data_IF_897279524056
#
_entry.id   IF_897279524056
#
_cell.length_a   1.000
_cell.length_b   1.000
_cell.length_c   1.000
_cell.angle_alpha   90.00
_cell.angle_beta   90.00
_cell.angle_gamma   90.00
#
_symmetry.space_group_name_H-M   'P 1'
#
loop_
_entity.id
_entity.type
_entity.pdbx_description
1 polymer ?
#
# COMPACT_ATOMS: atom_id res chain seq x y z
N UNK A 1 7.57 18.30 7.44
CA UNK A 1 7.58 17.49 6.51
C UNK A 1 8.52 17.95 5.81
N UNK A 2 9.16 16.72 4.75
CA UNK A 2 10.16 17.05 3.71
C UNK A 2 9.59 16.18 2.61
N UNK A 3 9.73 16.82 1.53
CA UNK A 3 9.52 16.50 0.09
C UNK A 3 10.58 16.84 -0.69
N UNK A 4 11.03 16.16 -1.65
CA UNK A 4 12.00 16.11 -2.40
C UNK A 4 12.22 16.92 -4.05
N UNK A 5 10.16 17.68 -3.52
CA UNK A 5 9.68 18.27 -4.37
C UNK A 5 8.75 19.77 -3.57
N UNK A 6 7.93 19.03 -2.74
CA UNK A 6 6.86 19.83 -2.10
C UNK A 6 7.09 19.46 -0.80
N UNK A 7 7.29 20.04 0.10
CA UNK A 7 7.65 19.75 1.73
C UNK A 7 6.07 19.74 2.20
N UNK A 8 5.32 20.22 2.04
CA UNK A 8 3.79 20.40 2.47
C UNK A 8 2.94 20.99 1.71
N UNK A 9 1.93 20.38 1.37
CA UNK A 9 0.67 20.80 1.07
C UNK A 9 -0.71 20.99 1.73
N UNK A 10 -1.00 22.37 1.88
CA UNK A 10 -2.07 22.51 2.67
C UNK A 10 -3.45 23.16 1.92
N UNK A 11 -4.54 23.07 2.64
CA UNK A 11 -5.74 23.52 1.92
C UNK A 11 -5.95 23.71 0.84
N UNK A 12 -6.25 23.10 -0.46
CA UNK A 12 -6.23 23.01 -1.12
C UNK A 12 -7.57 23.11 -2.10
N UNK A 13 -7.97 24.02 -3.32
CA UNK A 13 -9.58 23.62 -3.77
C UNK A 13 -9.90 22.31 -4.62
N UNK A 14 -8.90 22.88 -5.35
CA UNK A 14 -8.62 21.34 -6.23
C UNK A 14 -7.18 21.45 -6.49
N UNK A 15 -6.04 20.69 -6.56
CA UNK A 15 -4.58 20.11 -6.97
C UNK A 15 -4.75 18.78 -7.55
N UNK A 16 -4.05 19.34 -8.88
CA UNK A 16 -3.12 18.29 -9.28
C UNK A 16 -1.57 18.07 -9.26
N UNK A 17 -0.94 17.53 -8.86
CA UNK A 17 0.69 17.23 -8.71
C UNK A 17 1.02 16.09 -10.61
N UNK A 18 1.82 16.67 -10.91
CA UNK A 18 1.89 15.80 -12.35
C UNK A 18 3.27 16.01 -12.82
N UNK A 19 3.90 14.46 -13.54
CA UNK A 19 5.02 14.64 -14.22
C UNK A 19 6.28 14.77 -13.49
N UNK A 20 6.23 14.26 -12.06
CA UNK A 20 7.28 14.94 -11.04
C UNK A 20 8.09 13.79 -11.06
N UNK A 21 9.27 14.17 -10.99
CA UNK A 21 10.92 13.28 -10.59
C UNK A 21 11.46 13.87 -9.78
N UNK A 22 11.90 13.07 -8.96
CA UNK A 22 13.14 13.48 -7.98
C UNK A 22 14.38 12.14 -8.16
N UNK A 23 15.69 12.99 -8.13
CA UNK A 23 16.82 11.63 -8.50
C UNK A 23 17.15 11.73 -7.01
N UNK A 24 16.93 13.21 -6.16
CA UNK A 24 18.00 13.40 -4.99
C UNK A 24 17.91 12.56 -3.76
N UNK A 25 18.46 12.12 -2.75
CA UNK A 25 18.38 11.51 -1.14
C UNK A 25 17.65 12.52 -1.11
N UNK A 26 16.67 12.02 -0.40
CA UNK A 26 15.81 12.69 0.90
C UNK A 26 16.05 12.51 2.20
N UNK A 27 16.02 13.67 3.11
CA UNK A 27 16.04 13.24 4.45
C UNK A 27 15.54 13.48 5.42
N UNK A 28 14.76 13.33 6.43
CA UNK A 28 13.63 13.96 7.24
C UNK A 28 13.23 13.09 8.25
N UNK A 29 12.16 13.79 8.95
CA UNK A 29 11.81 13.86 10.05
C UNK A 29 10.43 12.88 9.82
N UNK A 30 9.32 13.78 10.75
CA UNK A 30 7.76 12.51 10.77
C UNK A 30 7.35 12.69 9.26
N UNK A 31 7.12 13.72 8.22
CA UNK A 31 6.54 13.26 7.13
C UNK A 31 7.74 13.76 6.08
N UNK A 32 8.02 12.37 5.28
CA UNK A 32 9.02 12.51 4.50
C UNK A 32 8.93 11.48 3.20
N UNK A 33 8.67 12.38 1.71
CA UNK A 33 8.40 11.74 0.88
C UNK A 33 9.22 12.24 -0.08
N UNK A 34 9.60 11.24 -1.78
CA UNK A 34 10.58 11.25 -2.15
C UNK A 34 10.27 12.80 -3.17
N UNK A 35 8.96 12.86 -3.24
CA UNK A 35 8.17 13.73 -3.68
C UNK A 35 7.46 14.82 -2.69
N UNK A 36 6.35 14.41 -2.19
CA UNK A 36 5.95 15.22 -0.95
C UNK A 36 5.97 14.59 -0.26
N UNK A 37 6.03 15.58 1.13
CA UNK A 37 6.67 15.39 2.26
C UNK A 37 5.35 14.97 3.26
N UNK A 38 4.13 16.24 3.00
CA UNK A 38 2.63 15.89 3.79
C UNK A 38 1.79 16.76 2.73
N UNK A 39 0.29 15.81 2.79
CA UNK A 39 -0.25 16.68 2.07
C UNK A 39 -1.38 16.64 3.11
N UNK A 40 -1.98 17.91 3.01
CA UNK A 40 -2.93 18.30 4.18
C UNK A 40 -4.38 19.11 4.40
N UNK A 41 -5.44 18.13 4.36
CA UNK A 41 -6.35 19.25 3.79
C UNK A 41 -7.29 19.35 4.38
N UNK A 42 -7.96 20.35 5.09
CA UNK A 42 -8.65 21.69 6.53
C UNK A 42 -9.80 21.76 5.78
N UNK A 43 -11.07 20.80 5.67
CA UNK A 43 -12.54 21.86 5.59
C UNK A 43 -12.82 22.35 4.11
N UNK A 44 -12.32 22.04 3.03
CA UNK A 44 -12.89 22.60 2.22
C UNK A 44 -12.72 21.28 0.86
N UNK A 45 -13.50 20.55 0.92
CA UNK A 45 -13.35 19.24 0.04
C UNK A 45 -13.62 19.55 -1.42
N UNK A 46 -12.25 19.07 -2.35
CA UNK A 46 -12.21 18.79 -3.22
C UNK A 46 -11.28 17.23 -4.01
N UNK A 47 -11.29 16.92 -5.37
CA UNK A 47 -11.09 15.80 -5.37
C UNK A 47 -9.40 16.06 -5.56
N UNK A 48 -8.27 15.67 -5.37
CA UNK A 48 -6.66 15.72 -5.25
C UNK A 48 -6.08 14.80 -6.11
N UNK A 49 -5.37 15.13 -6.99
CA UNK A 49 -5.05 13.80 -8.53
C UNK A 49 -2.95 14.29 -7.86
N UNK A 50 -2.60 13.17 -7.35
CA UNK A 50 -0.98 12.79 -7.71
C UNK A 50 -1.10 11.81 -9.22
N UNK A 51 -0.30 12.64 -10.03
CA UNK A 51 -0.03 11.35 -11.45
C UNK A 51 1.20 11.53 -11.71
N UNK A 52 1.83 10.23 -12.40
CA UNK A 52 3.34 10.28 -13.05
C UNK A 52 4.22 11.10 -11.94
N UNK A 53 4.13 10.16 -10.94
CA UNK A 53 5.36 10.93 -9.86
C UNK A 53 6.31 10.22 -9.95
N UNK A 54 7.80 10.56 -9.94
CA UNK A 54 8.32 9.02 -9.95
C UNK A 54 9.67 9.55 -8.91
N UNK A 55 9.87 8.81 -7.72
CA UNK A 55 11.09 8.66 -7.01
C UNK A 55 12.14 8.10 -7.37
N UNK A 56 13.26 8.17 -8.01
CA UNK A 56 14.18 7.67 -7.81
C UNK A 56 15.59 7.18 -6.38
N UNK A 57 15.69 8.84 -5.93
CA UNK A 57 16.40 8.82 -4.69
C UNK A 57 16.34 7.63 -3.90
N UNK A 58 17.20 7.85 -2.96
CA UNK A 58 16.73 7.37 -1.38
C UNK A 58 15.91 7.93 -0.66
N UNK A 59 15.23 7.53 0.02
CA UNK A 59 14.29 8.09 1.04
C UNK A 59 14.42 7.68 2.36
N UNK A 60 14.67 8.30 3.52
CA UNK A 60 14.87 8.32 5.02
C UNK A 60 13.82 9.36 6.38
N UNK A 61 13.39 8.70 6.89
CA UNK A 61 12.67 9.34 8.35
C UNK A 61 12.63 8.67 9.32
N UNK A 62 11.63 9.36 9.80
CA UNK A 62 11.35 9.24 11.41
C UNK A 62 10.12 8.56 11.75
N UNK A 63 8.59 9.16 10.53
CA UNK A 63 7.26 9.06 11.19
C UNK A 63 6.80 8.15 9.82
N UNK A 64 5.96 8.80 9.28
CA UNK A 64 5.44 8.38 7.69
C UNK A 64 6.34 8.89 6.71
N UNK A 65 6.75 7.47 6.02
CA UNK A 65 7.80 7.64 5.14
C UNK A 65 7.57 6.91 3.76
N UNK A 66 7.38 7.56 2.93
CA UNK A 66 7.18 6.95 1.56
C UNK A 66 8.10 7.63 0.66
N UNK A 67 8.24 6.53 -0.72
CA UNK A 67 8.47 6.66 -1.75
C UNK A 67 8.52 8.32 -2.51
N UNK A 68 7.22 8.46 -2.75
CA UNK A 68 6.29 9.62 -3.12
C UNK A 68 6.08 10.37 -2.20
N UNK A 69 4.88 9.85 -1.49
CA UNK A 69 4.53 10.72 -0.53
C UNK A 69 4.47 10.45 1.18
N UNK A 70 4.98 11.29 2.24
CA UNK A 70 5.20 10.54 3.38
C UNK A 70 3.86 10.15 4.11
N UNK A 71 2.72 11.50 3.84
CA UNK A 71 1.46 11.54 5.06
C UNK A 71 0.72 12.09 3.68
N UNK A 72 -0.55 11.55 3.48
CA UNK A 72 -2.09 12.05 3.16
C UNK A 72 -2.54 12.09 4.37
N UNK A 73 -3.55 13.41 4.91
CA UNK A 73 -4.34 14.16 5.53
C UNK A 73 -5.50 14.28 4.74
N UNK A 74 -6.39 13.92 5.09
CA UNK A 74 -7.99 14.27 4.60
C UNK A 74 -8.91 14.35 5.65
N UNK A 75 -9.28 15.34 6.15
CA UNK A 75 -10.52 15.38 7.33
C UNK A 75 -11.89 15.61 6.14
N UNK A 76 -12.21 14.28 5.83
CA UNK A 76 -13.54 14.55 5.56
C UNK A 76 -14.67 15.03 6.34
N UNK A 77 -15.06 16.57 5.31
CA UNK A 77 -16.01 17.31 6.41
C UNK A 77 -17.32 16.56 6.61
N UNK A 78 -17.41 16.31 7.24
CA UNK A 78 -18.88 14.99 8.03
C UNK A 78 -20.02 15.99 7.66
N UNK A 79 -19.87 17.17 7.51
CA UNK A 79 -21.38 17.70 7.17
C UNK A 79 -21.94 18.63 5.76
N UNK A 80 -20.97 18.48 4.87
CA UNK A 80 -21.60 19.20 3.72
C UNK A 80 -21.64 18.32 2.83
N UNK A 81 -22.11 16.78 2.60
CA UNK A 81 -22.73 16.20 1.55
C UNK A 81 -21.41 16.27 0.41
N UNK A 82 -20.57 16.52 0.38
CA UNK A 82 -19.73 16.35 -0.65
C UNK A 82 -18.18 15.61 -0.78
N UNK A 83 -18.65 14.34 -1.35
CA UNK A 83 -17.78 13.34 -1.74
C UNK A 83 -16.42 13.85 -2.21
N UNK A 84 -15.39 14.17 -1.80
CA UNK A 84 -13.83 14.05 -2.76
C UNK A 84 -13.27 13.17 -2.23
N UNK A 85 -12.55 12.43 -3.66
CA UNK A 85 -11.86 11.33 -3.84
C UNK A 85 -10.26 11.98 -3.88
N UNK A 86 -9.37 10.86 -3.40
CA UNK A 86 -8.03 11.56 -3.50
C UNK A 86 -7.62 10.46 -3.99
N UNK A 87 -6.36 10.33 -5.62
CA UNK A 87 -5.79 9.90 -6.30
C UNK A 87 -4.26 10.04 -6.29
N UNK A 88 -3.66 9.02 -6.26
CA UNK A 88 -2.58 8.04 -6.30
C UNK A 88 -2.38 7.56 -7.41
N UNK A 89 -1.53 7.95 -8.76
CA UNK A 89 -1.72 7.41 -9.76
C UNK A 89 -1.18 7.28 -10.77
N UNK A 90 -0.28 5.81 -11.45
CA UNK A 90 0.69 5.64 -12.17
C UNK A 90 2.12 6.57 -11.34
N UNK A 91 2.19 6.58 -9.92
CA UNK A 91 3.56 6.46 -9.84
C UNK A 91 4.53 5.28 -9.34
N UNK A 92 5.80 5.46 -9.30
CA UNK A 92 6.87 4.30 -9.15
C UNK A 92 7.89 5.35 -8.25
N UNK A 93 8.21 4.07 -7.34
CA UNK A 93 9.45 4.18 -6.58
C UNK A 93 10.51 3.01 -6.92
N UNK A 94 11.62 4.01 -6.93
CA UNK A 94 12.82 2.82 -7.45
C UNK A 94 14.18 3.20 -6.65
N UNK A 95 14.22 4.05 -5.58
CA UNK A 95 14.78 4.49 -4.68
C UNK A 95 14.64 3.45 -3.17
N UNK A 96 15.38 3.27 -2.72
CA UNK A 96 14.92 2.69 -1.11
C UNK A 96 14.26 3.47 -0.13
N UNK A 97 13.69 3.17 0.25
CA UNK A 97 12.86 3.73 1.18
C UNK A 97 12.73 3.09 3.00
N UNK A 98 13.11 4.22 3.63
CA UNK A 98 13.50 3.75 4.97
C UNK A 98 12.66 4.60 6.02
N UNK A 99 11.84 4.21 7.04
CA UNK A 99 11.44 4.89 8.05
C UNK A 99 12.39 4.29 9.35
N UNK A 100 11.80 5.03 10.16
CA UNK A 100 12.19 4.42 11.94
C UNK A 100 11.75 5.23 12.51
N UNK A 101 11.30 4.61 14.26
CA UNK A 101 10.33 4.99 15.47
C UNK A 101 9.31 4.79 15.21
N UNK A 102 9.03 3.43 14.54
CA UNK A 102 7.05 2.87 14.53
C UNK A 102 6.17 3.70 13.60
N UNK A 103 6.68 4.44 12.61
CA UNK A 103 5.80 4.87 11.98
C UNK A 103 4.96 4.13 11.00
N UNK A 104 4.52 4.38 9.84
CA UNK A 104 3.96 4.10 8.41
C UNK A 104 5.04 3.96 7.25
N UNK A 105 5.84 3.10 6.24
CA UNK A 105 6.46 3.22 5.43
C UNK A 105 5.98 2.28 4.72
N UNK A 106 5.93 3.55 3.10
CA UNK A 106 5.49 2.30 1.93
C UNK A 106 6.31 3.03 0.94
N UNK A 107 6.55 1.76 0.19
CA UNK A 107 7.25 2.18 -1.42
C UNK A 107 6.18 3.91 -2.16
N UNK A 108 5.19 3.81 -2.12
CA UNK A 108 4.79 4.76 -2.86
C UNK A 108 4.39 6.17 -2.00
N UNK A 109 3.38 5.33 -0.85
CA UNK A 109 3.09 6.24 0.51
C UNK A 109 3.18 5.75 2.04
N UNK A 110 3.38 6.39 2.73
CA UNK A 110 3.20 5.52 3.93
C UNK A 110 2.59 5.89 4.96
N UNK A 111 1.40 6.85 5.14
CA UNK A 111 0.06 6.91 5.52
C UNK A 111 -1.29 7.26 4.53
N UNK A 112 -1.71 6.55 4.19
CA UNK A 112 -3.01 7.52 3.51
C UNK A 112 -4.12 7.40 4.15
N UNK A 113 -4.69 8.66 5.22
CA UNK A 113 -5.41 9.06 5.95
C UNK A 113 -6.67 9.91 5.37
N UNK A 114 -7.80 9.19 4.53
CA UNK A 114 -8.42 9.95 3.80
C UNK A 114 -10.17 8.73 4.13
N UNK A 115 -11.23 9.84 3.64
CA UNK A 115 -12.41 9.26 3.64
C UNK A 115 -12.42 8.09 2.17
N UNK A 116 -12.25 8.63 1.24
CA UNK A 116 -12.09 8.34 0.12
C UNK A 116 -10.54 8.22 -0.25
N UNK A 117 -10.10 6.85 -1.07
CA UNK A 117 -8.59 7.36 -1.86
C UNK A 117 -8.30 6.40 -2.55
N UNK A 118 -8.18 6.26 -3.67
CA UNK A 118 -7.45 5.35 -4.43
C UNK A 118 -5.49 5.57 -4.47
N UNK A 119 -5.20 4.52 -4.66
CA UNK A 119 -3.92 4.56 -5.11
C UNK A 119 -3.86 3.42 -6.05
N UNK A 120 -3.71 3.54 -7.12
CA UNK A 120 -4.26 2.96 -8.35
C UNK A 120 -2.64 2.86 -9.08
N UNK A 121 -2.49 1.93 -10.39
CA UNK A 121 -1.17 1.73 -11.59
C UNK A 121 0.28 2.26 -11.06
N UNK A 122 0.01 1.38 -9.62
CA UNK A 122 1.53 2.31 -9.32
C UNK A 122 2.32 1.08 -8.87
N UNK A 123 3.91 1.56 -8.83
CA UNK A 123 5.07 0.16 -8.90
C UNK A 123 5.79 0.68 -8.40
N UNK A 124 6.20 -0.40 -7.02
CA UNK A 124 7.43 -0.04 -5.94
C UNK A 124 8.93 -1.02 -6.79
N UNK A 125 9.48 -0.45 -7.06
CA UNK A 125 11.19 -1.50 -7.31
C UNK A 125 11.82 -1.22 -5.90
N UNK A 126 11.58 -0.19 -5.44
CA UNK A 126 12.88 0.20 -4.55
C UNK A 126 12.80 -1.07 -2.98
N UNK A 127 13.87 -0.95 -2.16
CA UNK A 127 13.64 -1.57 -1.05
C UNK A 127 12.69 -0.83 -0.16
N UNK A 128 12.10 -1.18 0.87
CA UNK A 128 11.08 -0.47 1.79
C UNK A 128 11.08 -1.36 2.90
N UNK A 129 11.93 -0.76 4.07
CA UNK A 129 12.17 -1.21 5.40
C UNK A 129 11.79 -0.26 6.50
N UNK A 130 11.10 -0.25 7.73
CA UNK A 130 10.48 0.04 8.74
C UNK A 130 10.81 -0.50 10.06
N UNK A 131 11.43 0.29 10.86
CA UNK A 131 11.92 -0.31 12.30
C UNK A 131 11.28 1.00 13.37
N UNK A 132 11.30 0.39 14.78
CA UNK A 132 10.90 0.69 15.76
C UNK A 132 9.65 -0.08 15.99
N UNK A 133 9.04 0.29 17.22
CA UNK A 133 7.72 -0.26 17.55
C UNK A 133 6.40 0.14 16.81
N UNK A 134 6.12 -0.93 16.90
CA UNK A 134 4.52 -1.01 16.00
C UNK A 134 4.05 -0.37 14.51
N UNK A 135 5.70 -0.69 14.11
CA UNK A 135 5.52 -0.54 12.17
C UNK A 135 4.90 -1.05 11.29
N UNK A 136 4.40 -0.32 10.71
CA UNK A 136 3.66 -1.18 9.32
C UNK A 136 4.14 -0.53 7.99
N UNK A 137 4.38 -1.75 7.05
CA UNK A 137 5.54 -2.13 6.44
C UNK A 137 4.77 -2.33 4.77
N UNK A 138 4.63 -1.61 3.74
CA UNK A 138 3.91 -2.07 2.84
C UNK A 138 4.97 -1.59 1.66
N UNK A 139 5.48 -2.42 0.30
CA UNK A 139 5.09 -2.76 -0.61
C UNK A 139 5.20 -1.25 -1.39
N UNK A 140 3.70 -0.57 -1.74
CA UNK A 140 3.01 0.10 -2.08
C UNK A 140 2.67 1.31 -0.96
N UNK A 141 1.91 0.87 -0.03
CA UNK A 141 1.40 1.56 1.22
C UNK A 141 1.81 1.07 2.15
N UNK A 142 2.31 1.93 3.38
CA UNK A 142 2.40 1.21 4.80
C UNK A 142 1.35 1.61 5.42
N UNK A 143 0.19 2.61 5.15
CA UNK A 143 -1.17 1.99 6.12
C UNK A 143 -2.27 2.96 5.73
N UNK A 144 -3.25 2.21 4.85
CA UNK A 144 -4.58 3.13 4.65
C UNK A 144 -5.61 2.61 5.46
N UNK A 145 -6.76 4.32 5.85
CA UNK A 145 -7.46 4.15 6.53
C UNK A 145 -7.91 5.53 6.80
N UNK A 146 -9.01 5.67 7.58
CA UNK A 146 -9.38 7.13 7.91
C UNK A 146 -9.51 7.28 8.95
N UNK A 147 -9.01 8.05 9.93
CA UNK A 147 -9.39 8.37 11.45
C UNK A 147 -9.65 10.37 11.37
N UNK A 148 -10.39 10.82 12.47
CA UNK A 148 -10.48 12.25 12.77
C UNK A 148 -9.19 12.26 13.66
N UNK A 149 -9.21 13.59 14.12
CA UNK A 149 -8.36 14.01 14.84
C UNK A 149 -7.89 13.83 16.29
N UNK A 150 -9.22 12.84 16.38
CA UNK A 150 -8.83 12.38 18.09
C UNK A 150 -8.88 11.11 17.99
N UNK A 151 -8.57 10.20 16.56
CA UNK A 151 -8.32 8.75 16.29
C UNK A 151 -9.18 8.10 16.45
N UNK A 152 -10.77 8.81 15.81
CA UNK A 152 -12.12 7.87 15.64
C UNK A 152 -11.91 7.42 14.56
N UNK A 153 -12.24 6.23 14.49
CA UNK A 153 -12.69 6.05 13.18
C UNK A 153 -13.67 6.74 12.39
N UNK A 154 -13.68 6.57 11.28
CA UNK A 154 -14.52 7.06 9.78
C UNK A 154 -15.31 6.01 8.95
N UNK A 155 -16.35 6.28 8.45
CA UNK A 155 -16.61 5.11 7.29
C UNK A 155 -15.74 5.94 6.03
N UNK A 156 -15.07 4.99 5.50
CA UNK A 156 -13.98 5.05 4.12
C UNK A 156 -14.24 4.10 3.41
N UNK A 157 -13.84 4.69 1.82
CA UNK A 157 -13.98 4.31 0.82
C UNK A 157 -12.64 4.27 0.52
N UNK A 158 -12.00 3.21 0.26
CA UNK A 158 -10.04 2.92 0.44
C UNK A 158 -10.14 1.76 -1.23
N UNK A 159 -9.13 2.14 -1.77
CA UNK A 159 -8.49 1.45 -2.86
C UNK A 159 -7.31 1.00 -3.12
N UNK A 160 -6.87 -0.11 -3.19
CA UNK A 160 -5.22 -0.34 -3.78
C UNK A 160 -5.34 -1.18 -5.30
N UNK A 161 -5.41 -0.66 -6.04
CA UNK A 161 -5.60 -1.55 -7.11
C UNK A 161 -4.64 -1.61 -8.50
N UNK A 162 -4.54 -2.24 -9.27
CA UNK A 162 -3.69 -2.21 -10.51
C UNK A 162 -2.05 -2.20 -10.11
N UNK A 163 -1.55 -2.40 -9.02
CA UNK A 163 -0.54 -2.17 -8.12
C UNK A 163 0.63 -3.09 -8.25
N UNK A 164 1.79 -2.95 -8.13
CA UNK A 164 2.70 -4.18 -7.83
C UNK A 164 3.59 -3.87 -7.33
N UNK A 165 4.34 -4.62 -6.41
CA UNK A 165 5.46 -4.81 -6.20
C UNK A 165 6.84 -5.57 -6.20
N UNK A 166 7.95 -4.91 -6.87
CA UNK A 166 9.26 -5.86 -6.54
C UNK A 166 10.35 -5.91 -5.97
N UNK A 167 10.45 -4.45 -5.22
CA UNK A 167 11.19 -4.29 -3.87
C UNK A 167 11.30 -5.11 -2.82
N UNK A 168 11.85 -5.54 -2.79
CA UNK A 168 12.03 -6.41 -0.78
C UNK A 168 11.25 -5.36 0.22
N UNK A 169 10.55 -5.71 0.85
CA UNK A 169 9.68 -5.20 2.11
C UNK A 169 9.95 -5.68 3.39
N UNK A 170 10.42 -4.94 4.44
CA UNK A 170 10.54 -5.86 5.34
C UNK A 170 10.88 -4.84 6.60
N UNK A 171 11.24 -5.46 8.22
CA UNK A 171 11.10 -4.78 9.27
C UNK A 171 12.36 -5.83 9.97
N UNK A 172 12.80 -4.85 10.83
CA UNK A 172 14.04 -5.48 11.62
C UNK A 172 13.46 -5.72 12.59
N UNK A 173 12.26 -5.31 13.27
CA UNK A 173 11.77 -5.30 14.71
C UNK A 173 10.49 -6.25 15.04
N UNK A 174 10.20 -6.01 16.28
CA UNK A 174 9.26 -7.53 16.34
C UNK A 174 7.81 -6.35 16.29
N UNK A 175 6.74 -7.01 16.62
CA UNK A 175 5.45 -6.61 16.32
C UNK A 175 4.94 -5.18 14.81
N UNK A 176 5.99 -5.51 13.97
CA UNK A 176 5.37 -5.03 12.40
C UNK A 176 4.00 -5.89 11.91
N UNK A 177 3.33 -4.93 10.96
CA UNK A 177 2.42 -5.23 10.31
C UNK A 177 3.14 -5.33 8.68
N UNK A 178 3.57 -6.37 7.98
CA UNK A 178 4.47 -6.29 6.90
C UNK A 178 3.32 -6.50 6.05
N UNK A 179 3.60 -6.02 4.68
CA UNK A 179 2.81 -6.58 3.31
C UNK A 179 3.64 -6.30 2.57
N UNK A 180 3.37 -7.11 1.40
CA UNK A 180 3.66 -7.10 0.10
C UNK A 180 3.51 -5.62 -0.92
N UNK A 181 2.32 -5.46 -0.47
CA UNK A 181 2.07 -4.55 -0.88
C UNK A 181 1.58 -2.96 -0.26
N UNK A 182 0.81 -3.87 0.99
CA UNK A 182 -0.01 -3.01 2.04
C UNK A 182 0.12 -3.42 3.40
N UNK A 183 1.29 -2.58 4.18
CA UNK A 183 1.33 -2.96 5.68
C UNK A 183 -0.08 -3.29 6.51
N UNK A 184 -0.66 -1.93 6.60
CA UNK A 184 -2.14 -2.15 7.58
C UNK A 184 -3.06 -1.88 7.20
N UNK A 185 -4.31 -2.09 6.89
CA UNK A 185 -5.34 -1.76 6.47
C UNK A 185 -6.44 -1.26 8.05
N UNK A 186 -6.36 -0.09 8.10
CA UNK A 186 -7.16 0.43 9.58
C UNK A 186 -8.41 0.23 9.62
N UNK A 187 -8.89 -0.05 10.52
CA UNK A 187 -10.61 -0.05 11.32
C UNK A 187 -10.74 1.19 10.31
N UNK A 188 -12.20 1.29 9.50
CA UNK A 188 -13.40 2.09 9.57
C UNK A 188 -14.12 1.80 10.88
N UNK A 189 -15.43 2.64 10.52
CA UNK A 189 -16.56 2.74 11.46
C UNK A 189 -16.96 1.88 10.80
N UNK A 190 -17.65 1.13 12.34
CA UNK A 190 -18.17 -0.40 11.81
C UNK A 190 -19.41 0.09 10.86
N UNK A 191 -20.29 1.21 10.14
CA UNK A 191 -21.28 1.44 9.99
C UNK A 191 -21.05 0.80 7.85
N UNK A 192 -21.93 0.25 7.85
CA UNK A 192 -22.36 -0.67 6.62
C UNK A 192 -21.44 0.09 5.34
N UNK A 193 -21.02 1.29 5.28
CA UNK A 193 -20.68 1.91 4.14
C UNK A 193 -19.07 1.87 4.14
N UNK A 194 -18.47 1.43 4.72
CA UNK A 194 -16.58 1.77 4.72
C UNK A 194 -16.39 0.05 3.77
N UNK A 195 -16.12 0.39 2.91
CA UNK A 195 -15.37 -0.38 1.64
C UNK A 195 -13.84 -0.47 1.64
N UNK A 196 -12.72 -1.72 1.55
CA UNK A 196 -11.63 -1.66 1.50
C UNK A 196 -11.59 -2.59 0.29
N UNK A 197 -10.65 -2.06 -0.93
CA UNK A 197 -10.58 -2.26 -1.91
C UNK A 197 -9.20 -3.07 -2.21
N UNK A 198 -9.03 -4.22 -2.39
CA UNK A 198 -7.35 -4.21 -2.64
C UNK A 198 -7.67 -5.42 -3.26
N UNK A 199 -7.39 -5.06 -5.41
CA UNK A 199 -7.76 -5.83 -5.95
C UNK A 199 -6.45 -5.51 -7.05
N UNK A 200 -6.85 -6.42 -8.20
CA UNK A 200 -5.80 -6.69 -9.68
C UNK A 200 -4.37 -6.65 -9.15
N UNK A 201 -3.87 -7.00 -7.65
CA UNK A 201 -2.29 -6.88 -7.34
C UNK A 201 -1.54 -7.26 -7.78
N UNK A 202 -0.36 -7.67 -7.28
CA UNK A 202 0.90 -8.77 -7.36
C UNK A 202 2.18 -8.02 -6.37
N UNK A 203 2.44 -9.16 -5.45
CA UNK A 203 3.48 -8.78 -4.89
C UNK A 203 4.97 -10.02 -5.77
N UNK A 204 6.22 -8.80 -6.28
CA UNK A 204 6.97 -10.08 -6.62
C UNK A 204 8.38 -9.89 -5.62
N UNK A 205 8.03 -9.27 -4.53
CA UNK A 205 9.57 -8.78 -3.93
C UNK A 205 8.94 -9.70 -2.80
N UNK A 206 10.47 -9.88 -1.93
CA UNK A 206 10.59 -10.59 -0.70
C UNK A 206 9.81 -10.06 0.70
N UNK A 207 9.51 -10.88 1.41
CA UNK A 207 8.69 -10.35 2.34
C UNK A 207 10.29 -10.91 3.61
N UNK A 208 11.04 -10.33 4.42
CA UNK A 208 11.74 -11.12 5.14
C UNK A 208 11.78 -10.30 6.50
N UNK A 209 11.15 -10.63 7.19
CA UNK A 209 10.44 -10.40 8.53
C UNK A 209 11.01 -11.54 9.92
N UNK A 210 10.75 -10.58 10.62
CA UNK A 210 10.95 -11.97 12.15
C UNK A 210 9.81 -12.37 12.54
N UNK A 211 9.89 -13.14 13.90
CA UNK A 211 9.12 -14.32 13.99
C UNK A 211 8.08 -13.85 14.49
N UNK A 212 8.11 -12.36 15.08
CA UNK A 212 6.56 -12.06 16.11
C UNK A 212 5.81 -10.91 14.89
N UNK A 213 5.65 -10.73 13.84
CA UNK A 213 5.36 -9.95 12.74
C UNK A 213 4.35 -10.39 12.49
N UNK A 214 3.26 -9.22 11.70
CA UNK A 214 2.35 -10.36 11.16
C UNK A 214 2.62 -9.91 10.03
N UNK A 215 2.78 -10.97 9.06
CA UNK A 215 3.45 -10.34 7.66
C UNK A 215 2.29 -10.90 6.69
N UNK A 216 2.17 -11.23 5.39
CA UNK A 216 1.52 -11.19 4.00
C UNK A 216 2.39 -10.99 3.16
N UNK A 217 2.04 -11.78 2.11
CA UNK A 217 3.06 -11.60 0.57
C UNK A 217 2.22 -10.56 0.02
N UNK A 218 0.73 -10.22 0.62
CA UNK A 218 0.30 -9.00 -0.11
C UNK A 218 -0.08 -8.08 0.92
N UNK A 219 -0.69 -7.92 1.93
CA UNK A 219 -1.47 -7.48 3.15
C UNK A 219 -1.08 -7.95 4.40
N UNK A 220 0.02 -6.92 5.40
CA UNK A 220 0.28 -7.53 6.26
C UNK A 220 -0.62 -7.55 7.72
N UNK A 221 -1.42 -6.82 7.66
CA UNK A 221 -2.81 -7.21 8.98
C UNK A 221 -4.03 -6.04 8.07
N UNK A 222 -5.07 -6.84 8.25
CA UNK A 222 -6.47 -6.40 8.06
C UNK A 222 -7.61 -6.03 9.65
N UNK A 223 -8.23 -5.16 9.38
CA UNK A 223 -8.24 -4.44 10.87
C UNK A 223 -10.21 -4.47 10.74
N UNK A 224 -10.38 -4.04 9.56
CA UNK A 224 -12.05 -4.63 9.45
C UNK A 224 -12.22 -5.09 8.13
N UNK A 225 -13.92 -4.29 8.23
CA UNK A 225 -14.08 -4.65 6.50
C UNK A 225 -13.57 -4.57 5.09
N UNK A 226 -13.33 -5.65 4.66
CA UNK A 226 -12.42 -5.67 3.27
C UNK A 226 -12.66 -6.97 2.13
N UNK A 227 -12.24 -6.21 0.91
CA UNK A 227 -12.08 -7.10 0.25
C UNK A 227 -10.97 -7.31 -0.69
N UNK A 228 -10.33 -8.46 -0.98
CA UNK A 228 -8.93 -8.66 -1.31
C UNK A 228 -9.32 -9.25 -2.54
N UNK A 229 -9.44 -9.14 -4.16
CA UNK A 229 -9.38 -10.16 -4.84
C UNK A 229 -8.16 -9.96 -6.39
N UNK A 230 -8.31 -10.61 -6.54
CA UNK A 230 -7.51 -11.30 -7.81
C UNK A 230 -6.09 -10.70 -7.71
N UNK A 231 -5.43 -10.89 -6.95
CA UNK A 231 -4.14 -11.37 -6.24
C UNK A 231 -3.49 -11.84 -6.28
N UNK A 232 -2.08 -11.65 -6.75
CA UNK A 232 -0.97 -12.98 -6.48
C UNK A 232 0.27 -12.45 -5.55
N UNK A 233 0.89 -13.22 -4.46
CA UNK A 233 2.02 -13.43 -4.67
C UNK A 233 3.04 -14.70 -5.12
N UNK A 234 4.26 -13.82 -5.99
CA UNK A 234 5.31 -14.96 -6.27
C UNK A 234 6.70 -15.10 -5.30
N UNK A 235 7.26 -14.55 -4.33
CA UNK A 235 7.68 -14.61 -3.78
C UNK A 235 7.45 -14.76 -2.23
N UNK A 236 8.68 -15.42 -1.59
CA UNK A 236 9.04 -15.91 -0.26
C UNK A 236 8.47 -15.25 0.98
N UNK A 237 7.76 -15.03 2.17
CA UNK A 237 7.46 -14.68 2.95
C UNK A 237 7.73 -15.32 4.53
N UNK A 238 8.68 -14.72 4.48
CA UNK A 238 9.24 -14.89 5.93
C UNK A 238 8.38 -15.29 7.71
N UNK A 239 8.27 -16.29 7.94
CA UNK A 239 7.90 -16.59 9.23
C UNK A 239 6.42 -15.74 8.91
N UNK A 240 5.28 -16.00 7.90
CA UNK A 240 3.97 -15.50 7.87
C UNK A 240 3.03 -16.09 6.67
N UNK A 241 2.40 -15.60 6.43
CA UNK A 241 1.38 -16.15 5.44
C UNK A 241 1.36 -15.53 4.19
N UNK A 242 1.56 -16.43 2.68
CA UNK A 242 1.69 -16.29 1.22
C UNK A 242 0.42 -15.09 1.13
N UNK A 243 -0.36 -14.52 1.59
CA UNK A 243 -1.33 -13.50 0.66
C UNK A 243 -1.50 -12.75 2.12
N UNK A 244 -2.12 -13.11 3.19
CA UNK A 244 -2.73 -11.72 4.16
C UNK A 244 -2.00 -12.57 5.40
N UNK A 245 -1.41 -11.60 6.14
CA UNK A 245 -0.97 -11.90 7.42
C UNK A 245 -1.54 -12.35 8.48
N UNK A 246 -2.43 -11.20 9.00
CA UNK A 246 -3.27 -11.51 10.22
C UNK A 246 -4.84 -10.55 10.03
N UNK A 247 -5.61 -11.15 10.36
CA UNK A 247 -7.20 -10.52 9.93
C UNK A 247 -7.12 -10.29 11.58
N UNK A 248 -7.52 -9.02 12.36
CA UNK A 248 -7.75 -8.92 13.36
C UNK A 248 -9.84 -9.14 13.48
N UNK A 249 -10.13 -10.22 14.63
CA UNK A 249 -11.42 -10.83 14.97
C UNK A 249 -12.33 -10.07 15.07
N UNK A 250 -13.38 -10.44 14.05
CA UNK A 250 -14.66 -9.07 13.89
C UNK A 250 -15.27 -8.71 12.83
N UNK A 251 -14.31 -9.08 11.81
CA UNK A 251 -14.13 -7.83 11.01
C UNK A 251 -14.94 -9.13 9.07
N UNK A 252 -15.76 -8.77 8.79
CA UNK A 252 -16.08 -9.65 7.79
C UNK A 252 -14.77 -9.27 6.14
N UNK A 253 -14.38 -10.06 6.10
CA UNK A 253 -13.49 -10.43 5.15
C UNK A 253 -13.93 -11.21 3.93
N UNK A 254 -13.92 -10.44 2.85
CA UNK A 254 -14.34 -11.03 1.48
C UNK A 254 -12.84 -11.37 0.76
N UNK A 255 -12.61 -12.68 0.53
CA UNK A 255 -11.51 -12.76 -0.94
C UNK A 255 -11.86 -13.67 -2.13
N UNK A 256 -11.14 -13.34 -3.10
CA UNK A 256 -11.71 -14.12 -4.45
C UNK A 256 -10.64 -14.22 -5.03
N UNK A 257 -10.10 -15.27 -5.55
CA UNK A 257 -9.03 -15.19 -6.91
C UNK A 257 -7.79 -14.92 -6.29
N UNK A 258 -7.13 -15.28 -5.26
CA UNK A 258 -6.65 -15.10 -4.65
C UNK A 258 -5.25 -16.19 -4.70
N UNK A 259 -3.96 -15.97 -4.78
CA UNK A 259 -2.53 -17.09 -5.74
C UNK A 259 -1.80 -16.89 -5.07
N UNK A 260 -0.99 -17.93 -4.38
CA UNK A 260 0.66 -18.10 -3.57
C UNK A 260 1.31 -18.78 -4.78
N UNK A 261 2.80 -18.43 -4.67
CA UNK A 261 3.76 -19.54 -5.27
C UNK A 261 3.48 -20.52 -4.13
N UNK A 262 3.65 -22.09 -4.56
CA UNK A 262 4.51 -23.20 -3.52
C UNK A 262 5.20 -22.73 -2.36
N UNK A 263 6.01 -22.99 -1.43
CA UNK A 263 7.04 -22.22 -1.19
C UNK A 263 6.84 -20.47 -0.59
N UNK A 264 6.07 -19.88 -1.03
CA UNK A 264 5.95 -18.56 -0.59
C UNK A 264 5.79 -18.33 1.11
N UNK A 265 4.92 -18.67 2.00
CA UNK A 265 4.67 -19.06 3.18
C UNK A 265 3.24 -20.04 3.22
N UNK A 266 2.96 -20.04 4.69
CA UNK A 266 1.33 -20.35 5.23
C UNK A 266 0.57 -19.92 3.63
N UNK A 267 -0.69 -20.84 4.30
CA UNK A 267 -1.86 -20.06 3.24
C UNK A 267 -3.10 -20.64 4.25
N UNK A 268 -3.75 -19.69 4.08
CA UNK A 268 -5.31 -19.87 5.00
C UNK A 268 -6.26 -19.17 3.89
N UNK A 269 -6.16 -18.46 2.75
CA UNK A 269 -6.96 -17.79 2.05
C UNK A 269 -6.81 -17.73 0.31
N UNK A 270 -5.82 -18.88 0.12
CA UNK A 270 -5.59 -18.68 -1.28
C UNK A 270 -4.79 -19.85 -1.77
N UNK A 271 -4.99 -19.93 -3.01
CA UNK A 271 -4.69 -21.38 -3.78
C UNK A 271 -3.31 -21.24 -4.34
N UNK A 272 -2.88 -21.99 -4.16
CA UNK A 272 -1.08 -22.73 -4.32
C UNK A 272 -1.31 -22.96 -5.98
N UNK A 273 -0.17 -22.01 -6.52
CA UNK A 273 0.64 -22.75 -7.92
C UNK A 273 2.13 -23.10 -7.91
N UNK A 274 2.44 -23.94 -8.65
CA UNK A 274 3.51 -24.58 -8.90
C UNK A 274 4.33 -23.44 -9.91
N UNK A 275 5.62 -22.98 -9.46
CA UNK A 275 6.51 -22.85 -10.44
C UNK A 275 6.28 -22.75 -12.20
N UNK A 276 6.24 -23.98 -12.24
CA UNK A 276 6.29 -24.45 -13.69
C UNK A 276 4.93 -24.05 -14.12
N UNK A 277 4.13 -23.74 -13.23
CA UNK A 277 2.58 -23.27 -13.96
C UNK A 277 2.19 -21.97 -13.88
N UNK A 278 3.14 -21.22 -13.34
CA UNK A 278 3.36 -19.34 -13.61
C UNK A 278 2.53 -18.81 -14.78
N UNK A 279 3.11 -19.32 -15.69
CA UNK A 279 2.82 -19.08 -17.29
C UNK A 279 1.43 -19.13 -17.58
N UNK A 280 0.77 -19.68 -17.07
CA UNK A 280 -0.81 -20.61 -17.71
C UNK A 280 -1.35 -19.70 -17.16
N UNK A 281 -2.72 -19.30 -17.96
CA UNK A 281 -3.95 -18.66 -17.52
C UNK A 281 -4.94 -19.28 -16.91
N UNK A 282 -5.02 -20.76 -17.01
CA UNK A 282 -5.82 -21.68 -16.38
C UNK A 282 -5.23 -22.02 -14.82
N UNK A 283 -4.09 -21.40 -14.59
CA UNK A 283 -3.52 -21.01 -12.81
C UNK A 283 -4.58 -20.28 -12.57
N UNK A 284 -4.64 -19.12 -13.09
CA UNK A 284 -5.33 -17.73 -12.28
C UNK A 284 -6.58 -18.01 -12.13
N UNK A 285 -7.38 -19.07 -12.18
CA UNK A 285 -9.06 -19.07 -12.19
C UNK A 285 -9.88 -17.64 -11.62
N UNK A 286 -10.10 -17.04 -12.65
CA UNK A 286 -10.97 -15.76 -12.04
C UNK A 286 -10.20 -14.56 -12.53
N UNK A 287 -9.06 -14.49 -12.95
CA UNK A 287 -8.51 -13.67 -13.23
C UNK A 287 -8.81 -13.18 -15.17
N UNK A 288 -9.32 -11.96 -15.36
CA UNK A 288 -9.68 -11.35 -17.01
C UNK A 288 -8.62 -11.65 -17.50
N UNK A 289 -8.46 -12.34 -18.64
CA UNK A 289 -7.08 -12.08 -19.27
C UNK A 289 -7.35 -11.86 -20.60
N UNK A 290 -8.63 -11.09 -20.62
CA UNK A 290 -9.05 -10.09 -21.75
C UNK A 290 -9.00 -8.98 -21.58
N UNK A 291 -8.97 -8.27 -20.47
CA UNK A 291 -8.79 -6.74 -20.29
C UNK A 291 -7.87 -6.44 -19.46
N UNK A 292 -7.66 -7.20 -18.14
CA UNK A 292 -6.91 -6.96 -17.16
C UNK A 292 -5.37 -7.71 -17.48
N UNK A 293 -5.22 -8.83 -17.06
CA UNK A 293 -4.17 -9.58 -17.22
C UNK A 293 -3.63 -9.99 -18.83
N UNK A 294 -2.49 -10.43 -18.25
CA UNK A 294 -1.70 -10.71 -19.72
C UNK A 294 -0.69 -11.58 -19.18
N UNK A 295 -0.43 -12.86 -19.76
CA UNK A 295 0.81 -13.69 -19.55
C UNK A 295 2.07 -13.25 -20.50
N UNK A 296 3.26 -13.26 -20.16
CA UNK A 296 4.37 -13.34 -21.54
C UNK A 296 5.78 -13.80 -20.47
N UNK A 297 6.30 -14.49 -21.57
CA UNK A 297 7.21 -15.27 -21.57
C UNK A 297 8.53 -13.85 -20.87
N UNK A 298 8.72 -13.18 -22.01
CA UNK A 298 9.49 -12.05 -22.07
C UNK A 298 9.41 -11.08 -20.62
N UNK A 299 8.48 -10.62 -19.95
CA UNK A 299 7.90 -9.99 -18.92
C UNK A 299 7.34 -10.36 -17.66
N UNK A 300 8.06 -9.63 -16.58
CA UNK A 300 7.66 -10.46 -15.54
C UNK A 300 7.94 -12.01 -14.99
N UNK A 301 9.00 -12.11 -15.72
CA UNK A 301 9.33 -13.74 -15.11
C UNK A 301 8.19 -14.95 -16.01
N UNK A 302 7.32 -14.21 -16.75
CA UNK A 302 6.50 -15.10 -16.90
C UNK A 302 5.32 -15.31 -15.58
N UNK A 303 5.32 -14.48 -14.88
CA UNK A 303 4.09 -14.32 -14.09
C UNK A 303 2.72 -13.31 -14.65
N UNK A 304 1.30 -13.62 -14.78
CA UNK A 304 0.30 -12.78 -14.98
C UNK A 304 1.07 -10.93 -14.97
#
# INVERSE_FOLDING_TARGET
STGGIIGRLNQFDCATCENLINYGEISGANYTGGIIGDIHEEGKAKNFYLKNAVNVGKVTGTGQVGGCVGHYWASGILNLGIETIHYILYCANYGEVNGSNGGNVGGIIGYFNARKAVVSHSANHGKVYGSGSDVKVGGIAGRMGSNDEAGTALPNNMELSYSCNFGEVGSNTGNANVGGLLGWQEQGSPDDETHYMLHNCYNMGIVPTNQDSDNGGVLGCIDHLGEVQNCYNAKKVSHGNGIIGTHKGGSIFYHHNLYVLEDSGKYWCADKFKESDKSKESTYKGFDFKSVWAVSTSTNNGFP
#
